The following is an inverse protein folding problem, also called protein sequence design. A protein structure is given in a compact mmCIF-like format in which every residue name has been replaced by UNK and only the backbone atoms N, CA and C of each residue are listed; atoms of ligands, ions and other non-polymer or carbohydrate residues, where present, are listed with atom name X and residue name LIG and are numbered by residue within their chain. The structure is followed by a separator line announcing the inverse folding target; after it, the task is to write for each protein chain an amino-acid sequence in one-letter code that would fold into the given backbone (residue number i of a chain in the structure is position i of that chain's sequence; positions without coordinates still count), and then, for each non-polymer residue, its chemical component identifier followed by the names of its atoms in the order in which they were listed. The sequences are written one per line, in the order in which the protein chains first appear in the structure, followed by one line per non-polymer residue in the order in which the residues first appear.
data_IF_669443682671
#
_entry.id   IF_669443682671
#
_cell.length_a   1.000
_cell.length_b   1.000
_cell.length_c   1.000
_cell.angle_alpha   90.00
_cell.angle_beta   90.00
_cell.angle_gamma   90.00
#
_symmetry.space_group_name_H-M   'P 1'
#
loop_
_entity.id
_entity.type
_entity.pdbx_description
1 polymer ?
#
# COMPACT_ATOMS: atom_id res chain seq x y z
N UNK A 1 -32.59 20.12 -33.74
CA UNK A 1 -33.44 20.83 -33.28
C UNK A 1 -32.80 22.16 -32.28
N UNK A 2 -32.41 23.06 -32.74
CA UNK A 2 -31.30 23.68 -31.68
C UNK A 2 -32.19 24.67 -31.13
N UNK A 3 -31.96 25.27 -29.82
CA UNK A 3 -31.82 25.70 -28.87
C UNK A 3 -31.85 25.04 -27.74
N UNK A 4 -30.92 26.12 -26.64
CA UNK A 4 -30.24 27.57 -26.40
C UNK A 4 -30.92 27.30 -24.99
N UNK A 5 -30.00 27.29 -23.45
CA UNK A 5 -29.65 28.36 -22.62
C UNK A 5 -28.54 28.32 -21.82
N UNK A 6 -27.75 29.39 -22.37
CA UNK A 6 -26.66 29.84 -22.09
C UNK A 6 -27.14 31.00 -21.39
N UNK A 7 -26.54 31.61 -20.42
CA UNK A 7 -27.00 32.95 -19.17
C UNK A 7 -27.70 32.94 -17.76
N UNK A 8 -26.79 32.18 -16.81
CA UNK A 8 -26.72 33.20 -15.74
C UNK A 8 -24.87 33.20 -15.27
N UNK A 9 -24.57 34.43 -15.72
CA UNK A 9 -22.91 34.83 -15.15
C UNK A 9 -23.14 36.17 -14.92
N UNK A 10 -22.72 36.44 -13.97
CA UNK A 10 -22.10 38.21 -13.77
C UNK A 10 -23.30 38.85 -12.37
N UNK A 11 -22.78 39.43 -11.84
CA UNK A 11 -23.32 39.85 -10.40
C UNK A 11 -22.94 39.42 -8.90
N UNK A 12 -21.95 40.04 -7.79
CA UNK A 12 -21.03 41.02 -8.14
C UNK A 12 -19.94 41.15 -7.46
N UNK A 13 -19.18 42.17 -7.49
CA UNK A 13 -18.02 42.52 -7.00
C UNK A 13 -18.42 43.68 -6.12
N UNK A 14 -17.38 43.99 -4.88
CA UNK A 14 -16.82 45.08 -4.40
C UNK A 14 -18.20 45.57 -3.28
N UNK A 15 -18.07 45.65 -2.01
CA UNK A 15 -17.81 46.32 -0.99
C UNK A 15 -16.19 46.62 0.03
N UNK A 16 -15.70 47.37 -0.11
CA UNK A 16 -14.60 47.91 0.83
C UNK A 16 -14.77 48.10 2.09
N UNK A 17 -14.36 48.02 3.25
CA UNK A 17 -13.78 48.23 4.47
C UNK A 17 -14.28 49.22 5.34
N UNK A 18 -13.90 49.20 7.17
CA UNK A 18 -13.93 49.84 7.97
C UNK A 18 -14.63 48.94 8.72
N UNK A 19 -14.48 49.02 10.33
CA UNK A 19 -13.71 49.82 11.33
C UNK A 19 -13.05 48.26 12.15
N UNK A 20 -11.91 49.10 12.99
CA UNK A 20 -11.06 48.88 14.44
C UNK A 20 -11.97 49.41 15.00
N UNK A 21 -12.34 49.48 16.51
CA UNK A 21 -11.47 49.72 17.92
C UNK A 21 -12.52 49.22 19.29
N UNK A 22 -11.94 49.12 19.74
CA UNK A 22 -12.64 49.18 21.98
C UNK A 22 -12.99 48.08 22.50
N UNK A 23 -12.36 47.73 23.15
CA UNK A 23 -11.60 47.71 24.53
C UNK A 23 -11.40 46.28 24.82
N UNK A 24 -9.95 46.46 26.53
CA UNK A 24 -9.80 47.37 26.80
C UNK A 24 -10.38 47.10 28.45
N UNK A 25 -9.95 46.33 28.80
CA UNK A 25 -10.25 46.01 30.57
C UNK A 25 -9.22 45.38 31.50
N UNK A 26 -8.39 45.92 32.27
CA UNK A 26 -7.14 45.49 32.73
C UNK A 26 -7.49 45.92 34.37
N UNK A 27 -7.18 45.02 35.39
CA UNK A 27 -7.31 45.21 36.83
C UNK A 27 -6.43 44.15 37.73
N UNK A 28 -5.18 44.35 37.67
CA UNK A 28 -4.21 43.76 38.78
C UNK A 28 -4.98 44.85 39.97
N UNK A 29 -4.67 44.03 40.75
CA UNK A 29 -4.37 44.15 42.60
C UNK A 29 -3.38 43.41 42.98
N UNK A 30 -1.75 43.55 43.60
CA UNK A 30 -1.26 42.96 44.36
C UNK A 30 -1.65 44.45 45.48
N UNK A 31 -1.63 43.54 46.75
CA UNK A 31 -1.22 44.66 48.04
C UNK A 31 -0.69 43.68 49.01
N UNK A 32 0.07 43.59 50.22
CA UNK A 32 0.85 43.87 50.87
C UNK A 32 1.22 42.57 51.86
N UNK A 33 2.27 42.08 52.43
CA UNK A 33 2.98 41.17 53.02
C UNK A 33 3.19 42.10 54.69
N UNK A 34 3.43 40.85 55.38
CA UNK A 34 3.80 40.96 57.10
C UNK A 34 3.07 39.74 57.56
N UNK A 35 3.94 39.02 58.98
CA UNK A 35 5.35 38.93 59.15
C UNK A 35 5.37 37.99 60.38
N UNK A 36 6.61 37.77 60.23
CA UNK A 36 7.06 36.36 61.64
C UNK A 36 6.58 34.94 61.78
N UNK A 37 7.95 34.45 61.61
CA UNK A 37 8.72 33.03 62.41
C UNK A 37 8.36 32.44 63.45
N UNK A 38 8.10 31.66 63.70
CA UNK A 38 8.59 30.45 64.59
C UNK A 38 8.67 29.13 64.35
N UNK A 39 10.03 28.83 64.56
CA UNK A 39 11.18 27.54 63.93
C UNK A 39 10.46 26.40 65.08
N UNK A 40 10.35 25.19 64.16
CA UNK A 40 10.06 24.36 65.01
C UNK A 40 10.57 22.98 64.43
N UNK A 41 11.42 22.20 64.62
CA UNK A 41 12.42 21.33 63.78
C UNK A 41 11.71 19.99 63.76
N UNK A 42 11.89 18.88 62.86
CA UNK A 42 12.09 17.92 62.45
C UNK A 42 10.75 16.55 62.80
N UNK A 43 10.19 16.13 61.88
CA UNK A 43 10.23 14.53 62.14
C UNK A 43 9.51 13.85 60.36
N UNK A 44 10.62 13.37 60.09
CA UNK A 44 10.68 12.67 58.52
C UNK A 44 9.43 11.25 58.62
N UNK A 45 8.82 11.25 57.64
CA UNK A 45 8.47 10.32 56.89
C UNK A 45 7.31 10.00 56.32
N UNK A 46 7.22 9.29 54.79
CA UNK A 46 5.96 8.82 54.30
C UNK A 46 5.06 10.10 53.31
N UNK A 47 5.66 10.64 52.37
CA UNK A 47 5.32 11.02 51.36
C UNK A 47 5.26 9.65 50.52
N UNK A 48 4.34 8.92 50.28
CA UNK A 48 4.21 8.03 48.71
C UNK A 48 4.01 9.25 47.27
N UNK A 49 5.36 8.96 46.73
CA UNK A 49 5.42 9.96 45.74
C UNK A 49 4.55 8.89 45.05
N UNK A 50 3.14 8.90 44.52
CA UNK A 50 2.50 8.71 43.43
C UNK A 50 3.46 9.56 42.30
N UNK A 51 3.89 8.49 41.79
CA UNK A 51 4.53 8.60 40.33
C UNK A 51 3.08 8.46 39.34
N UNK A 52 2.63 9.91 39.36
CA UNK A 52 1.74 9.77 38.46
C UNK A 52 2.59 10.03 37.24
N UNK A 53 2.56 8.67 36.35
CA UNK A 53 3.52 8.43 35.23
C UNK A 53 2.83 9.45 33.85
N UNK A 54 3.97 10.38 33.15
CA UNK A 54 3.38 10.95 32.83
C UNK A 54 2.56 10.42 31.34
N UNK A 55 1.52 10.95 31.01
CA UNK A 55 0.37 10.15 29.96
C UNK A 55 1.04 10.53 28.68
N UNK A 56 1.43 9.50 27.91
CA UNK A 56 1.71 9.58 26.95
C UNK A 56 1.02 9.43 25.44
N UNK A 57 1.39 9.80 24.63
CA UNK A 57 0.54 9.43 22.88
C UNK A 57 1.42 8.90 22.31
N UNK A 58 1.14 8.16 21.72
CA UNK A 58 2.18 7.60 20.67
C UNK A 58 1.27 7.69 18.98
N UNK A 59 1.68 8.51 18.22
CA UNK A 59 0.33 8.43 16.82
C UNK A 59 1.18 7.74 15.65
N UNK A 60 -0.10 6.93 15.46
CA UNK A 60 -0.14 5.93 14.73
C UNK A 60 -0.26 5.71 13.72
N UNK A 61 -0.07 5.86 12.34
CA UNK A 61 -0.37 5.85 10.96
C UNK A 61 -0.92 4.21 10.22
N UNK A 62 -1.85 4.13 10.04
CA UNK A 62 -1.45 2.66 8.76
C UNK A 62 -2.78 2.54 8.00
N UNK A 63 -2.55 1.66 7.18
CA UNK A 63 -3.11 1.79 5.58
C UNK A 63 -4.53 0.37 5.85
N UNK A 64 -5.07 0.17 6.93
CA UNK A 64 -6.03 -0.77 6.85
C UNK A 64 -7.30 -0.05 7.09
N UNK A 65 -8.04 0.42 6.29
CA UNK A 65 -9.27 1.01 7.20
C UNK A 65 -10.49 -0.62 6.70
N UNK A 66 -11.40 0.38 7.58
CA UNK A 66 -12.34 -0.96 7.86
C UNK A 66 -13.22 -1.35 6.32
N UNK A 67 -13.49 -0.45 5.77
CA UNK A 67 -14.25 -0.66 4.83
C UNK A 67 -13.45 -1.43 3.17
N UNK A 68 -12.01 -1.36 3.19
CA UNK A 68 -11.25 -2.38 1.74
C UNK A 68 -10.46 -3.31 3.15
N UNK A 69 -10.63 -3.02 4.13
CA UNK A 69 -8.97 -4.09 4.36
C UNK A 69 -10.18 -4.44 6.22
N UNK A 70 -10.82 -5.09 5.75
CA UNK A 70 -11.78 -5.31 7.47
C UNK A 70 -11.18 -6.33 8.57
N UNK A 71 -10.47 -7.12 7.84
CA UNK A 71 -9.57 -7.87 8.22
C UNK A 71 -8.35 -7.89 9.33
N UNK A 72 -7.26 -6.97 8.76
CA UNK A 72 -6.68 -6.55 8.99
C UNK A 72 -7.08 -5.17 10.33
N UNK A 73 -8.10 -4.39 9.47
CA UNK A 73 -8.30 -3.42 10.50
C UNK A 73 -8.83 -4.17 11.88
N UNK A 74 -9.13 -5.17 12.18
CA UNK A 74 -10.02 -5.51 12.95
C UNK A 74 -8.57 -6.21 14.15
N UNK A 75 -7.58 -6.75 13.38
CA UNK A 75 -6.24 -7.35 14.11
C UNK A 75 -5.56 -5.70 14.76
N UNK A 76 -5.60 -4.59 14.06
CA UNK A 76 -4.84 -4.00 14.13
C UNK A 76 -4.96 -3.02 15.20
N UNK A 77 -6.74 -2.92 15.76
CA UNK A 77 -7.29 -2.55 16.47
C UNK A 77 -7.34 -3.20 17.62
N UNK A 78 -7.37 -5.23 17.56
CA UNK A 78 -7.11 -5.75 18.62
C UNK A 78 -5.97 -5.97 19.54
N UNK A 79 -4.60 -5.33 18.61
CA UNK A 79 -2.96 -5.03 19.10
C UNK A 79 -3.38 -3.83 19.49
N UNK A 80 -3.95 -2.41 19.38
CA UNK A 80 -3.91 -1.56 20.03
C UNK A 80 -4.53 -1.36 21.73
N UNK A 81 -5.64 -2.55 21.60
CA UNK A 81 -6.49 -2.83 23.06
C UNK A 81 -5.52 -3.37 23.77
N UNK A 82 -4.98 -4.69 23.21
CA UNK A 82 -3.97 -5.33 24.04
C UNK A 82 -2.55 -4.28 24.71
N UNK A 83 -2.02 -3.36 24.02
CA UNK A 83 -0.96 -2.87 24.04
C UNK A 83 -1.24 -1.61 25.41
N UNK A 84 -2.48 -0.82 24.87
CA UNK A 84 -2.76 0.15 26.18
C UNK A 84 -3.60 -0.82 27.22
N UNK A 85 -3.63 -1.73 27.38
CA UNK A 85 -4.32 -2.63 28.52
C UNK A 85 -3.27 -2.87 29.56
N UNK A 86 -1.93 -3.05 28.47
CA UNK A 86 -0.29 -3.46 29.48
C UNK A 86 0.13 -2.15 29.42
N UNK A 87 -0.03 -0.94 29.21
CA UNK A 87 0.71 0.39 29.30
C UNK A 87 -0.21 1.12 29.63
N UNK A 88 -0.56 1.15 31.15
CA UNK A 88 -1.70 2.32 31.51
C UNK A 88 -1.38 3.26 31.75
N UNK A 89 -0.69 4.33 31.39
CA UNK A 89 -0.09 5.36 30.97
C UNK A 89 0.22 5.75 29.46
N UNK A 90 -0.13 5.13 28.43
CA UNK A 90 0.46 5.44 26.68
C UNK A 90 -1.34 4.84 26.01
N UNK A 91 -1.32 5.79 25.28
CA UNK A 91 -2.68 5.64 24.69
C UNK A 91 -2.21 6.33 23.27
N UNK A 92 -2.74 4.90 22.24
CA UNK A 92 -2.71 5.46 20.68
C UNK A 92 -3.05 5.98 20.19
N UNK A 93 -2.78 6.88 19.48
CA UNK A 93 -3.56 8.05 18.35
C UNK A 93 -3.75 7.43 17.18
N UNK A 94 -4.33 6.90 16.70
CA UNK A 94 -4.82 6.20 15.02
C UNK A 94 -5.42 7.22 14.03
N UNK A 95 -4.35 7.05 13.22
CA UNK A 95 -4.93 7.85 11.87
C UNK A 95 -4.68 6.74 10.89
N UNK A 96 -6.11 6.19 10.12
CA UNK A 96 -6.63 5.14 9.15
C UNK A 96 -6.90 5.92 7.64
N UNK A 97 -6.14 5.65 7.17
CA UNK A 97 -6.37 6.28 5.41
C UNK A 97 -6.07 4.61 4.09
N UNK A 98 -6.85 4.98 2.80
CA UNK A 98 -6.43 4.02 2.44
C UNK A 98 -4.78 4.08 1.37
N UNK A 99 -4.58 2.70 1.41
CA UNK A 99 -2.86 3.00 0.67
C UNK A 99 -2.79 3.82 0.30
N UNK A 100 -3.37 4.84 -0.93
CA UNK A 100 -3.04 5.79 -1.73
C UNK A 100 -3.01 6.78 -1.04
N UNK A 101 -3.92 7.41 0.00
CA UNK A 101 -3.87 8.32 0.34
C UNK A 101 -2.90 8.86 2.01
N UNK A 102 -2.50 6.61 2.25
CA UNK A 102 -1.58 6.76 3.36
C UNK A 102 -0.52 7.58 2.59
N UNK A 103 0.67 6.90 1.55
CA UNK A 103 1.36 7.78 0.62
C UNK A 103 1.49 9.04 0.18
N UNK A 104 0.66 9.01 -0.17
CA UNK A 104 0.17 10.68 -0.27
C UNK A 104 0.41 11.62 1.20
N UNK A 105 -0.26 11.12 2.10
CA UNK A 105 -0.03 11.95 3.22
C UNK A 105 1.35 11.81 3.97
N UNK A 106 1.99 10.09 4.29
CA UNK A 106 3.49 9.97 4.44
C UNK A 106 4.33 11.18 3.69
N UNK A 107 4.13 11.41 2.38
CA UNK A 107 4.80 12.19 1.80
C UNK A 107 4.88 13.81 2.14
N UNK A 108 3.38 14.29 2.48
CA UNK A 108 3.36 15.27 2.55
C UNK A 108 3.63 15.80 3.79
N UNK A 109 4.18 14.78 4.94
CA UNK A 109 3.94 14.80 6.61
C UNK A 109 5.64 15.08 6.86
N UNK A 110 6.91 14.55 5.20
CA UNK A 110 7.77 14.11 5.41
C UNK A 110 8.64 15.29 5.22
N UNK A 111 7.77 16.36 4.32
CA UNK A 111 8.54 17.74 3.90
C UNK A 111 8.18 18.88 4.88
N UNK A 112 7.23 18.94 6.30
CA UNK A 112 6.97 19.46 7.58
C UNK A 112 7.60 18.87 8.70
N UNK A 113 8.75 17.61 8.53
CA UNK A 113 9.36 16.64 9.51
C UNK A 113 7.84 16.51 10.87
N UNK A 114 6.96 15.86 10.06
CA UNK A 114 5.45 16.12 11.20
C UNK A 114 5.49 14.42 11.22
N UNK A 115 5.70 13.43 10.85
CA UNK A 115 5.20 11.94 10.35
C UNK A 115 5.24 11.34 12.07
N UNK A 116 4.17 10.45 11.72
CA UNK A 116 3.56 9.67 12.98
C UNK A 116 5.07 8.68 13.47
N UNK A 117 4.95 8.83 14.91
CA UNK A 117 5.72 7.84 15.54
C UNK A 117 6.23 6.44 15.22
N UNK A 118 5.01 5.88 14.50
CA UNK A 118 4.76 4.55 14.02
C UNK A 118 4.10 4.85 13.16
N UNK A 119 4.39 3.85 11.62
CA UNK A 119 4.00 3.78 10.47
C UNK A 119 3.89 2.52 9.99
N UNK A 120 3.76 2.58 8.99
CA UNK A 120 4.04 1.64 7.82
C UNK A 120 5.01 2.03 6.58
N UNK A 121 5.34 0.77 5.74
CA UNK A 121 6.36 1.48 5.03
C UNK A 121 6.77 0.82 4.07
N UNK A 122 7.31 0.34 2.64
CA UNK A 122 7.79 -0.38 1.95
C UNK A 122 9.31 -0.37 1.59
N UNK A 123 9.67 -1.86 1.26
CA UNK A 123 11.24 -1.94 1.00
C UNK A 123 11.44 -1.18 -0.26
N UNK A 124 13.18 -0.98 -0.07
CA UNK A 124 13.81 -0.59 -1.31
C UNK A 124 13.14 1.44 -1.57
N UNK A 125 13.02 1.66 -3.20
CA UNK A 125 13.18 2.51 -3.59
C UNK A 125 11.92 3.23 -2.95
N UNK A 126 11.24 2.50 -2.11
CA UNK A 126 10.16 3.86 -1.14
C UNK A 126 10.79 4.05 0.02
N UNK A 127 11.23 3.36 1.09
CA UNK A 127 12.38 3.41 2.35
C UNK A 127 13.34 4.05 2.01
N UNK A 128 13.89 4.17 0.72
CA UNK A 128 14.89 5.10 0.48
C UNK A 128 14.90 6.56 0.93
N UNK A 129 14.23 7.43 -0.04
CA UNK A 129 14.38 8.69 0.23
C UNK A 129 13.98 8.97 1.78
N UNK A 130 13.60 8.58 2.52
CA UNK A 130 13.22 8.72 4.09
C UNK A 130 14.37 8.32 4.84
N UNK A 131 14.87 7.49 4.99
CA UNK A 131 15.80 7.12 5.41
C UNK A 131 17.29 7.76 4.99
N UNK A 132 17.28 8.70 3.95
CA UNK A 132 18.36 9.11 3.30
C UNK A 132 18.24 10.92 3.61
N UNK A 133 16.56 10.97 4.25
CA UNK A 133 16.37 12.05 4.72
C UNK A 133 16.79 12.26 6.33
N UNK A 134 17.28 11.48 6.97
CA UNK A 134 17.47 10.80 8.59
C UNK A 134 15.84 11.21 9.13
N UNK A 135 14.66 10.72 8.55
CA UNK A 135 13.43 10.54 9.44
C UNK A 135 13.03 9.20 10.01
N UNK A 136 13.39 8.26 9.11
CA UNK A 136 13.42 7.00 10.29
C UNK A 136 14.25 6.62 11.10
N UNK A 137 14.11 6.05 12.45
CA UNK A 137 15.30 5.58 13.33
C UNK A 137 15.37 3.97 12.72
N UNK A 138 16.92 3.78 13.29
CA UNK A 138 17.25 2.50 13.15
C UNK A 138 17.01 1.97 14.06
N UNK A 139 16.32 0.69 13.69
CA UNK A 139 15.66 -0.92 14.54
C UNK A 139 16.87 -1.59 14.56
N UNK A 140 18.27 -1.46 14.93
CA UNK A 140 19.17 -2.06 14.77
C UNK A 140 19.22 -2.78 16.46
N UNK A 141 18.76 -2.13 17.37
CA UNK A 141 18.44 -2.34 18.44
C UNK A 141 17.67 -3.18 18.93
N UNK A 142 16.94 -3.46 18.54
CA UNK A 142 15.30 -4.18 18.22
C UNK A 142 15.61 -5.56 17.85
N UNK A 143 16.17 -5.73 16.51
CA UNK A 143 17.08 -6.69 16.51
C UNK A 143 18.16 -7.30 16.91
N UNK A 144 18.94 -6.93 18.16
CA UNK A 144 20.10 -7.48 18.50
C UNK A 144 19.45 -8.48 19.81
N UNK A 145 17.81 -8.64 19.84
CA UNK A 145 17.62 -9.20 20.73
C UNK A 145 16.08 -10.56 20.39
N UNK A 146 15.83 -11.52 20.83
CA UNK A 146 14.74 -12.64 20.50
C UNK A 146 13.98 -12.37 18.54
N UNK A 147 13.79 -11.17 19.33
CA UNK A 147 12.64 -10.46 17.78
C UNK A 147 13.31 -11.04 16.43
N UNK A 148 14.75 -10.46 16.30
CA UNK A 148 15.39 -10.98 14.78
C UNK A 148 15.03 -12.54 14.89
N UNK A 149 15.25 -13.41 15.67
CA UNK A 149 15.08 -15.09 15.46
C UNK A 149 13.26 -15.31 15.08
N UNK A 150 12.83 -14.56 15.39
CA UNK A 150 11.10 -14.65 15.12
C UNK A 150 11.01 -14.12 13.94
N UNK A 151 11.69 -13.73 12.66
CA UNK A 151 11.43 -12.87 11.38
C UNK A 151 11.93 -14.40 10.31
N UNK A 152 10.88 -14.59 9.33
CA UNK A 152 11.72 -15.33 8.32
C UNK A 152 13.33 -15.14 7.71
N UNK A 153 14.42 -15.49 7.81
CA UNK A 153 15.56 -15.31 7.65
C UNK A 153 15.90 -14.56 6.13
N UNK A 154 15.96 -13.30 5.97
CA UNK A 154 15.99 -12.17 4.48
C UNK A 154 15.16 -11.49 4.68
N UNK A 155 13.65 -11.43 5.86
CA UNK A 155 12.78 -10.53 5.58
C UNK A 155 12.99 -9.38 6.35
N UNK A 156 14.00 -8.99 7.24
CA UNK A 156 14.14 -8.16 7.74
C UNK A 156 15.56 -7.73 6.80
N UNK A 157 16.49 -7.53 5.92
CA UNK A 157 17.35 -6.94 5.58
C UNK A 157 17.15 -6.59 4.52
N UNK A 158 15.40 -6.89 3.81
CA UNK A 158 14.84 -5.85 2.57
C UNK A 158 14.33 -4.84 3.40
N UNK A 159 14.49 -4.32 4.65
CA UNK A 159 14.29 -3.03 4.75
C UNK A 159 15.47 -2.67 5.86
N UNK A 160 17.01 -3.31 5.31
CA UNK A 160 17.86 -2.64 5.29
C UNK A 160 18.57 -1.21 4.34
N UNK A 161 18.99 -0.68 4.74
CA UNK A 161 20.00 0.43 3.91
C UNK A 161 21.38 0.89 4.59
N UNK A 162 22.76 0.57 3.57
CA UNK A 162 23.77 0.50 4.27
C UNK A 162 24.34 -0.37 4.97
N UNK A 163 23.21 -1.56 5.49
CA UNK A 163 23.15 -2.41 6.34
C UNK A 163 22.86 -2.25 8.13
N UNK A 164 22.14 -1.13 8.04
CA UNK A 164 20.81 -0.85 8.80
C UNK A 164 19.81 -0.86 8.53
N UNK A 165 19.18 -1.51 9.81
CA UNK A 165 17.35 -1.46 9.38
C UNK A 165 16.59 -0.14 9.91
N UNK A 166 15.93 -0.29 8.99
CA UNK A 166 14.69 0.70 9.56
C UNK A 166 13.05 0.52 9.22
N UNK A 167 12.66 -0.79 8.89
CA UNK A 167 11.78 -1.23 8.94
C UNK A 167 11.44 -2.78 9.82
N UNK A 168 10.67 -3.14 9.75
CA UNK A 168 10.54 -4.84 10.88
C UNK A 168 9.34 -5.03 9.12
N UNK A 169 9.73 -6.43 9.16
CA UNK A 169 8.75 -7.29 8.80
C UNK A 169 7.44 -7.61 8.79
N UNK A 170 5.96 -7.44 8.47
CA UNK A 170 5.17 -7.87 9.02
C UNK A 170 4.46 -8.83 8.42
N UNK A 171 4.15 -9.19 7.33
CA UNK A 171 3.90 -9.90 6.20
C UNK A 171 5.20 -10.49 4.86
N UNK A 172 4.66 -11.58 4.37
CA UNK A 172 5.07 -11.92 2.98
C UNK A 172 4.08 -12.38 2.09
N UNK A 173 4.18 -11.15 1.29
CA UNK A 173 2.83 -11.46 0.01
C UNK A 173 3.64 -12.14 -0.99
N UNK A 174 2.90 -12.89 -1.71
CA UNK A 174 2.79 -13.36 -3.28
C UNK A 174 1.85 -12.46 -3.82
N UNK A 175 1.92 -13.08 -5.37
CA UNK A 175 0.80 -12.21 -6.42
C UNK A 175 0.44 -13.11 -6.97
N UNK A 176 -0.76 -14.42 -7.01
CA UNK A 176 -1.30 -15.07 -7.45
C UNK A 176 -2.01 -14.58 -8.51
N UNK A 177 -2.49 -15.29 -9.49
CA UNK A 177 -3.48 -15.04 -11.05
C UNK A 177 -4.64 -15.44 -10.01
N UNK A 178 -6.16 -14.50 -9.34
CA UNK A 178 -6.89 -15.24 -9.19
C UNK A 178 -8.23 -15.21 -10.20
N UNK A 179 -9.16 -16.50 -10.14
CA UNK A 179 -10.21 -16.52 -11.18
C UNK A 179 -11.45 -17.03 -10.60
N UNK A 180 -12.46 -16.70 -11.39
CA UNK A 180 -13.90 -17.11 -11.07
C UNK A 180 -13.87 -18.76 -11.99
N UNK A 181 -14.08 -19.62 -11.10
CA UNK A 181 -13.68 -20.81 -11.69
C UNK A 181 -15.53 -20.73 -12.24
N UNK A 182 -16.55 -20.53 -11.96
CA UNK A 182 -17.86 -20.47 -12.54
C UNK A 182 -17.97 -19.77 -13.94
N UNK A 183 -17.59 -18.57 -13.80
CA UNK A 183 -17.15 -17.80 -15.58
C UNK A 183 -16.18 -18.85 -16.15
N UNK A 184 -15.10 -19.41 -15.69
CA UNK A 184 -14.55 -20.19 -16.84
C UNK A 184 -15.21 -21.24 -17.17
N UNK A 185 -15.90 -22.17 -16.23
CA UNK A 185 -17.05 -23.44 -16.57
C UNK A 185 -17.67 -22.70 -17.55
N UNK A 186 -18.88 -21.41 -17.28
CA UNK A 186 -19.75 -21.14 -18.31
C UNK A 186 -19.29 -20.73 -19.98
N UNK A 187 -17.94 -20.49 -19.79
CA UNK A 187 -17.04 -19.71 -21.05
C UNK A 187 -16.24 -21.15 -21.88
N UNK A 188 -15.87 -22.66 -21.23
CA UNK A 188 -15.63 -23.85 -21.57
C UNK A 188 -14.27 -23.61 -21.29
N UNK A 189 -13.51 -23.16 -20.17
CA UNK A 189 -12.23 -22.29 -20.11
C UNK A 189 -11.37 -23.50 -18.94
N UNK A 190 -10.54 -23.55 -18.88
CA UNK A 190 -9.48 -24.33 -17.31
C UNK A 190 -8.49 -23.24 -17.80
N UNK A 191 -8.18 -23.24 -15.98
CA UNK A 191 -7.04 -21.86 -15.72
C UNK A 191 -5.36 -22.72 -16.34
N UNK A 192 -4.72 -21.17 -17.02
CA UNK A 192 -3.79 -21.44 -17.94
C UNK A 192 -2.73 -21.56 -16.93
N UNK A 193 -2.21 -22.53 -17.38
CA UNK A 193 -0.36 -23.05 -17.01
C UNK A 193 0.69 -22.39 -17.76
N UNK A 194 0.35 -21.69 -19.15
CA UNK A 194 0.90 -21.01 -19.87
C UNK A 194 0.66 -19.44 -20.24
N UNK A 195 1.66 -19.01 -20.47
CA UNK A 195 1.30 -17.18 -21.14
C UNK A 195 0.45 -17.24 -22.32
N UNK A 196 0.83 -18.05 -23.35
CA UNK A 196 -0.11 -18.50 -24.35
C UNK A 196 -1.32 -19.10 -24.23
N UNK A 197 -1.58 -20.06 -23.21
CA UNK A 197 -3.21 -20.41 -22.65
C UNK A 197 -3.89 -19.01 -22.04
N UNK A 198 -3.13 -18.43 -21.54
CA UNK A 198 -3.85 -17.25 -21.02
C UNK A 198 -4.34 -16.30 -21.60
N UNK A 199 -3.17 -15.73 -22.81
CA UNK A 199 -4.27 -14.95 -24.10
C UNK A 199 -4.94 -15.97 -24.99
N UNK A 200 -4.64 -16.69 -24.84
CA UNK A 200 -6.18 -17.89 -25.60
C UNK A 200 -7.94 -17.62 -24.41
N UNK A 201 -7.53 -17.75 -23.00
CA UNK A 201 -8.27 -17.51 -22.20
C UNK A 201 -8.86 -16.05 -22.42
N UNK A 202 -8.24 -14.81 -22.72
CA UNK A 202 -8.64 -13.82 -22.54
C UNK A 202 -9.43 -13.28 -23.78
N UNK A 203 -8.45 -14.14 -25.05
CA UNK A 203 -9.55 -13.55 -26.51
C UNK A 203 -10.85 -14.57 -26.25
N UNK A 204 -10.82 -15.31 -25.83
CA UNK A 204 -12.23 -16.36 -25.54
C UNK A 204 -13.56 -15.73 -24.96
N UNK A 205 -12.94 -14.52 -23.28
CA UNK A 205 -13.09 -14.28 -22.63
C UNK A 205 -14.15 -12.51 -23.83
N UNK A 206 -12.87 -12.23 -24.02
CA UNK A 206 -13.51 -10.94 -25.05
C UNK A 206 -14.57 -11.48 -25.90
N UNK A 207 -14.40 -12.24 -26.57
CA UNK A 207 -15.04 -12.69 -27.85
C UNK A 207 -16.56 -13.18 -26.92
N UNK A 208 -16.44 -13.44 -26.10
CA UNK A 208 -17.77 -14.21 -25.14
C UNK A 208 -18.55 -12.40 -24.79
N UNK A 209 -17.68 -11.47 -24.20
CA UNK A 209 -18.30 -10.27 -24.22
C UNK A 209 -17.97 -9.84 -22.62
N UNK A 210 -17.13 -10.95 -21.85
CA UNK A 210 -17.37 -11.36 -20.98
C UNK A 210 -15.85 -10.17 -20.53
N UNK A 211 -15.71 -9.62 -19.43
CA UNK A 211 -14.53 -8.80 -19.23
C UNK A 211 -13.08 -9.53 -18.61
N UNK A 212 -11.79 -9.69 -19.45
CA UNK A 212 -11.25 -10.92 -18.73
C UNK A 212 -10.64 -10.36 -17.39
N UNK A 213 -10.16 -9.82 -17.21
CA UNK A 213 -9.05 -9.59 -15.79
C UNK A 213 -9.61 -8.10 -15.25
N UNK A 214 -10.22 -7.61 -13.97
CA UNK A 214 -9.74 -6.71 -13.39
C UNK A 214 -8.75 -5.79 -13.22
N UNK A 215 -8.82 -4.93 -13.32
CA UNK A 215 -7.06 -3.82 -13.03
C UNK A 215 -7.72 -2.28 -13.24
N UNK A 216 -7.08 -1.80 -11.87
CA UNK A 216 -7.04 -0.51 -11.43
C UNK A 216 -5.57 -0.01 -11.55
N UNK A 217 -5.34 0.45 -12.91
CA UNK A 217 -4.02 1.26 -13.07
C UNK A 217 -3.60 2.53 -12.72
N UNK A 218 -4.66 3.14 -11.87
CA UNK A 218 -4.68 5.07 -11.64
C UNK A 218 -3.25 5.10 -11.11
N UNK A 219 -3.00 4.14 -10.09
CA UNK A 219 -1.71 4.24 -9.12
C UNK A 219 -0.32 3.24 -10.29
N UNK A 220 -0.58 2.93 -11.34
CA UNK A 220 0.30 2.18 -11.40
C UNK A 220 0.98 0.89 -11.37
N UNK A 221 1.32 0.66 -9.76
CA UNK A 221 2.08 -0.45 -9.19
C UNK A 221 1.26 -1.93 -9.48
N UNK A 222 -0.20 -1.49 -9.49
CA UNK A 222 -0.76 -3.02 -9.91
C UNK A 222 -0.44 -3.24 -11.29
N UNK A 223 -0.62 -2.42 -12.45
CA UNK A 223 -0.37 -2.25 -13.78
C UNK A 223 1.39 -3.33 -13.64
N UNK A 224 2.02 -2.49 -12.93
CA UNK A 224 3.58 -2.85 -13.01
C UNK A 224 3.66 -4.13 -12.79
N UNK A 225 2.80 -4.90 -11.92
CA UNK A 225 2.84 -6.47 -11.97
C UNK A 225 3.07 -7.42 -12.75
N UNK A 226 1.77 -6.87 -14.26
CA UNK A 226 2.59 -7.55 -15.01
C UNK A 226 3.44 -7.46 -16.07
N UNK A 227 3.91 -6.23 -15.51
CA UNK A 227 5.28 -6.22 -16.52
C UNK A 227 6.41 -7.23 -15.72
N UNK A 228 6.11 -6.76 -14.87
CA UNK A 228 7.35 -7.46 -13.85
C UNK A 228 7.65 -8.96 -13.50
N UNK A 229 6.40 -9.78 -14.00
CA UNK A 229 6.37 -11.61 -13.96
C UNK A 229 6.44 -11.61 -15.82
N UNK A 230 6.01 -10.35 -16.51
CA UNK A 230 6.33 -10.69 -17.90
C UNK A 230 7.96 -10.72 -18.03
N UNK A 231 8.59 -9.56 -17.66
CA UNK A 231 9.99 -9.58 -17.15
C UNK A 231 10.66 -11.04 -16.72
N UNK A 232 10.41 -11.03 -15.97
CA UNK A 232 10.79 -12.28 -14.93
C UNK A 232 10.83 -13.68 -15.66
N UNK A 233 9.59 -13.60 -16.27
CA UNK A 233 9.66 -15.19 -17.28
C UNK A 233 10.38 -15.19 -18.33
N UNK A 234 10.38 -14.08 -19.01
CA UNK A 234 11.07 -13.79 -20.35
C UNK A 234 12.93 -13.77 -20.62
N UNK A 235 13.04 -12.20 -19.38
CA UNK A 235 14.30 -12.03 -19.17
C UNK A 235 14.99 -12.70 -17.90
N UNK A 236 14.81 -13.38 -16.90
CA UNK A 236 15.05 -13.76 -15.85
C UNK A 236 15.17 -12.29 -14.67
N UNK A 237 14.98 -13.34 -13.63
CA UNK A 237 14.86 -12.58 -12.29
C UNK A 237 16.27 -11.31 -12.28
N UNK A 238 17.42 -11.70 -12.56
CA UNK A 238 18.64 -11.35 -12.63
C UNK A 238 18.70 -10.16 -13.44
N UNK A 239 18.37 -10.11 -14.65
CA UNK A 239 18.27 -8.97 -15.66
C UNK A 239 17.40 -8.12 -15.07
N UNK A 240 16.13 -8.60 -14.72
CA UNK A 240 15.16 -7.76 -14.40
C UNK A 240 15.73 -6.32 -12.65
N UNK A 241 16.41 -7.39 -12.15
CA UNK A 241 17.48 -6.43 -10.83
C UNK A 241 18.24 -5.60 -11.36
N UNK A 242 19.43 -6.37 -11.92
CA UNK A 242 20.62 -5.92 -12.46
C UNK A 242 20.13 -4.64 -13.34
N UNK A 243 18.90 -4.51 -14.07
CA UNK A 243 18.11 -3.15 -14.94
C UNK A 243 17.59 -1.91 -13.48
N UNK A 244 16.82 -3.12 -12.54
CA UNK A 244 16.30 -1.91 -11.55
C UNK A 244 17.60 -1.20 -10.90
N UNK A 245 19.07 -1.85 -10.77
CA UNK A 245 19.98 -1.22 -10.14
C UNK A 245 20.78 -0.24 -11.12
N UNK A 246 20.22 -0.37 -12.51
CA UNK A 246 21.21 0.59 -13.55
C UNK A 246 22.63 0.07 -14.01
N UNK A 247 22.34 -1.60 -13.59
CA UNK A 247 23.56 -2.21 -14.11
C UNK A 247 23.76 -2.88 -15.06
N UNK A 248 22.16 -3.05 -16.09
CA UNK A 248 21.62 -3.02 -16.86
C UNK A 248 20.76 -1.88 -17.81
N UNK A 249 20.32 -2.72 -19.24
CA UNK A 249 19.41 -1.28 -19.57
C UNK A 249 17.83 -2.05 -19.68
N UNK A 250 16.79 -1.26 -19.27
CA UNK A 250 15.68 -1.56 -19.62
C UNK A 250 15.57 -1.63 -21.32
N UNK A 251 16.14 -1.32 -22.06
CA UNK A 251 16.35 -1.54 -23.64
C UNK A 251 16.51 -2.97 -24.34
N UNK A 252 16.93 -3.84 -23.06
CA UNK A 252 17.62 -4.85 -23.39
C UNK A 252 16.09 -5.55 -24.24
N UNK A 253 16.51 -7.00 -25.08
CA UNK A 253 15.53 -7.31 -25.64
C UNK A 253 14.37 -8.07 -24.99
N UNK A 254 14.91 -8.36 -24.27
CA UNK A 254 14.00 -9.01 -23.24
C UNK A 254 12.88 -8.50 -22.31
N UNK A 255 13.54 -7.74 -21.52
CA UNK A 255 12.62 -6.08 -21.00
C UNK A 255 11.62 -6.33 -22.12
N UNK A 256 12.18 -5.26 -23.54
CA UNK A 256 11.13 -4.44 -24.42
C UNK A 256 10.00 -5.55 -24.73
N UNK A 257 10.35 -6.52 -24.76
CA UNK A 257 9.20 -8.12 -25.20
C UNK A 257 8.30 -7.91 -24.08
N UNK A 258 8.86 -8.18 -22.60
CA UNK A 258 7.68 -7.77 -21.46
C UNK A 258 6.75 -7.17 -22.15
N UNK A 259 7.27 -5.38 -22.00
CA UNK A 259 6.90 -4.50 -22.63
C UNK A 259 5.38 -4.14 -23.64
N UNK A 260 6.19 -5.48 -24.85
CA UNK A 260 5.15 -5.58 -26.11
C UNK A 260 4.09 -6.75 -25.17
N UNK A 261 4.45 -7.46 -24.61
CA UNK A 261 3.55 -8.32 -24.34
C UNK A 261 2.57 -7.52 -23.29
N UNK A 262 2.58 -7.19 -22.33
CA UNK A 262 1.92 -6.00 -21.59
C UNK A 262 0.80 -4.99 -22.94
N UNK A 263 1.43 -4.67 -23.63
CA UNK A 263 0.85 -3.83 -24.84
C UNK A 263 -0.52 -4.74 -25.34
N UNK A 264 0.23 -6.27 -25.95
CA UNK A 264 -0.28 -7.14 -26.61
C UNK A 264 -1.73 -6.93 -25.89
N UNK A 265 -1.60 -7.45 -24.42
CA UNK A 265 -2.60 -7.58 -23.46
C UNK A 265 -3.54 -6.24 -23.36
N UNK A 266 -3.06 -5.15 -23.42
CA UNK A 266 -3.76 -4.47 -23.49
C UNK A 266 -5.01 -4.31 -25.07
N UNK A 267 -3.87 -4.30 -25.80
CA UNK A 267 -4.57 -3.88 -26.98
C UNK A 267 -5.47 -5.29 -27.94
N UNK A 268 -5.74 -6.44 -26.95
CA UNK A 268 -6.96 -7.70 -27.34
C UNK A 268 -8.18 -7.28 -26.42
N UNK A 269 -7.68 -5.93 -25.40
CA UNK A 269 -9.13 -6.13 -24.30
C UNK A 269 -9.26 -6.63 -23.40
N UNK A 270 -7.72 -7.34 -22.35
CA UNK A 270 -7.84 -8.07 -21.62
C UNK A 270 -8.53 -7.23 -20.40
N UNK A 271 -8.00 -5.64 -20.08
CA UNK A 271 -8.77 -5.52 -19.10
C UNK A 271 -9.93 -4.63 -19.15
N UNK A 272 -10.80 -4.32 -17.98
CA UNK A 272 -11.31 -3.28 -17.63
C UNK A 272 -11.50 -1.82 -18.76
N UNK A 273 -12.63 -1.25 -19.66
CA UNK A 273 -12.65 -0.34 -20.04
C UNK A 273 -12.69 0.74 -19.04
N UNK A 274 -10.87 1.86 -19.35
CA UNK A 274 -10.98 2.95 -18.31
C UNK A 274 -10.08 2.59 -17.53
N UNK A 275 -9.73 1.20 -17.53
CA UNK A 275 -8.82 0.68 -16.29
C UNK A 275 -7.98 1.47 -15.73
N UNK A 276 -7.07 2.38 -16.46
CA UNK A 276 -6.23 3.62 -16.42
C UNK A 276 -7.12 4.56 -15.57
N UNK A 277 -8.19 4.91 -15.11
CA UNK A 277 -8.79 5.86 -14.18
C UNK A 277 -9.30 5.20 -13.12
N UNK A 278 -9.03 3.72 -12.97
CA UNK A 278 -9.77 2.83 -11.67
C UNK A 278 -8.66 2.82 -10.87
N UNK A 279 -9.25 2.87 -9.64
CA UNK A 279 -8.08 3.08 -8.44
C UNK A 279 -8.14 1.05 -8.46
N UNK A 280 -6.92 0.82 -7.58
CA UNK A 280 -7.22 -0.72 -7.04
C UNK A 280 -8.29 -0.72 -6.25
N UNK A 281 -8.54 -0.45 -5.26
CA UNK A 281 -10.12 -0.95 -4.68
C UNK A 281 -10.91 -1.03 -5.38
N UNK A 282 -11.58 0.13 -6.14
CA UNK A 282 -12.62 -0.07 -7.46
C UNK A 282 -12.30 -1.37 -8.22
N UNK A 283 -10.76 -1.40 -8.84
CA UNK A 283 -10.89 -2.76 -9.61
C UNK A 283 -11.16 -3.96 -9.10
N UNK A 284 -10.91 -4.15 -7.35
CA UNK A 284 -11.36 -4.91 -6.68
C UNK A 284 -12.38 -5.13 -6.82
N UNK A 285 -13.52 -4.35 -6.31
CA UNK A 285 -14.80 -4.53 -6.36
C UNK A 285 -15.66 -4.76 -7.78
N UNK A 286 -14.54 -4.89 -8.75
CA UNK A 286 -15.03 -5.39 -10.21
C UNK A 286 -14.97 -7.32 -10.11
N UNK A 287 -14.13 -7.24 -9.24
CA UNK A 287 -13.68 -8.59 -9.21
C UNK A 287 -14.77 -9.29 -8.26
N UNK A 288 -15.07 -9.03 -6.98
CA UNK A 288 -15.52 -9.25 -5.71
C UNK A 288 -17.58 -9.73 -6.70
N UNK A 289 -17.14 -8.54 -7.31
CA UNK A 289 -18.97 -8.46 -7.60
C UNK A 289 -19.19 -9.55 -9.30
N UNK A 290 -18.16 -10.63 -9.13
CA UNK A 290 -18.17 -11.26 -10.70
C UNK A 290 -18.51 -10.28 -12.02
N UNK A 291 -17.77 -9.30 -12.03
CA UNK A 291 -18.02 -8.25 -13.28
C UNK A 291 -16.67 -8.69 -14.28
N UNK A 292 -15.58 -9.23 -13.55
CA UNK A 292 -14.02 -9.79 -14.56
C UNK A 292 -14.06 -11.21 -13.94
N UNK A 293 -13.30 -11.94 -14.60
CA UNK A 293 -13.06 -13.52 -15.15
C UNK A 293 -11.80 -13.39 -13.62
N UNK A 294 -11.03 -12.49 -14.18
CA UNK A 294 -9.50 -12.84 -13.52
C UNK A 294 -9.21 -11.62 -12.61
N UNK A 295 -8.20 -11.89 -11.69
CA UNK A 295 -7.48 -10.65 -10.89
C UNK A 295 -6.16 -10.88 -10.44
N UNK A 296 -4.92 -10.56 -10.56
CA UNK A 296 -3.76 -10.50 -10.63
C UNK A 296 -3.62 -9.46 -9.82
N UNK A 297 -3.45 -9.98 -8.19
CA UNK A 297 -2.77 -9.01 -6.94
C UNK A 297 -2.53 -9.58 -5.89
N UNK A 298 -1.93 -9.20 -4.91
CA UNK A 298 -1.43 -9.48 -3.75
C UNK A 298 -2.10 -10.08 -2.74
N UNK A 299 -1.65 -11.32 -2.18
CA UNK A 299 -2.20 -12.08 -1.07
C UNK A 299 -2.79 -11.70 -0.30
N UNK A 300 -2.42 -9.92 0.02
CA UNK A 300 -3.14 -9.26 1.13
C UNK A 300 -5.00 -9.36 0.89
N UNK A 301 -5.04 -9.98 -0.73
CA UNK A 301 -6.70 -9.69 -0.47
C UNK A 301 -7.29 -11.02 -0.52
N UNK A 302 -6.64 -12.16 0.16
CA UNK A 302 -7.22 -13.52 0.31
C UNK A 302 -8.07 -13.45 1.02
N UNK A 303 -8.12 -12.61 2.63
CA UNK A 303 -9.70 -12.62 3.30
C UNK A 303 -10.47 -12.43 2.69
N UNK A 304 -10.74 -12.24 1.69
CA UNK A 304 -12.15 -11.41 0.70
C UNK A 304 -11.97 -13.05 -0.03
N UNK A 305 -11.61 -13.78 -0.23
CA UNK A 305 -11.83 -15.08 -0.76
C UNK A 305 -12.23 -15.91 0.25
N UNK A 306 -11.77 -16.03 1.28
CA UNK A 306 -11.72 -17.11 2.53
C UNK A 306 -12.22 -16.31 3.80
N UNK A 307 -12.24 -15.85 4.30
CA UNK A 307 -12.57 -15.22 5.60
C UNK A 307 -13.97 -14.36 5.97
N UNK A 308 -13.68 -13.62 4.81
CA UNK A 308 -14.54 -11.98 4.79
C UNK A 308 -16.12 -13.11 4.99
N UNK A 309 -16.62 -11.88 5.99
CA UNK A 309 -18.45 -12.18 6.18
C UNK A 309 -19.60 -11.31 5.03
N UNK A 310 -18.35 -10.40 4.77
CA UNK A 310 -18.91 -9.39 3.65
C UNK A 310 -19.61 -10.55 1.91
N UNK A 311 -18.51 -11.36 1.66
CA UNK A 311 -18.78 -12.10 0.81
C UNK A 311 -19.09 -13.46 0.65
N UNK A 312 -20.43 -13.90 0.01
CA UNK A 312 -21.06 -15.31 0.18
C UNK A 312 -19.91 -16.47 0.45
N UNK A 313 -20.87 -17.46 0.73
CA UNK A 313 -19.71 -18.59 0.47
C UNK A 313 -19.32 -19.23 -0.74
N UNK A 314 -20.44 -19.15 -1.77
CA UNK A 314 -21.04 -19.34 -3.06
C UNK A 314 -19.74 -18.77 -4.09
N UNK A 315 -19.64 -17.65 -3.69
CA UNK A 315 -18.31 -16.71 -4.01
C UNK A 315 -17.22 -17.14 -3.98
N UNK A 316 -17.11 -17.34 -2.69
CA UNK A 316 -15.66 -17.78 -2.15
C UNK A 316 -15.46 -18.91 -2.19
N UNK A 317 -15.97 -19.94 -2.72
CA UNK A 317 -15.99 -21.36 -3.01
C UNK A 317 -15.60 -21.37 -4.44
N UNK A 318 -16.38 -20.19 -5.06
CA UNK A 318 -15.70 -20.31 -6.93
C UNK A 318 -14.43 -19.88 -7.27
N UNK A 319 -13.89 -19.22 -6.11
CA UNK A 319 -12.03 -18.22 -6.33
C UNK A 319 -11.62 -19.56 -6.75
N UNK A 320 -10.88 -19.76 -7.75
CA UNK A 320 -9.25 -20.32 -8.06
C UNK A 320 -8.54 -19.46 -7.75
N UNK A 321 -6.94 -19.67 -8.22
CA UNK A 321 -5.89 -19.18 -7.77
C UNK A 321 -4.78 -20.21 -8.63
N UNK A 322 -3.82 -19.37 -9.54
CA UNK A 322 -2.92 -20.24 -9.85
C UNK A 322 -1.46 -19.11 -9.80
N UNK A 323 -0.48 -19.73 -9.92
CA UNK A 323 0.93 -19.12 -10.42
C UNK A 323 0.62 -18.32 -11.51
N UNK A 324 1.30 -17.02 -11.32
CA UNK A 324 1.57 -16.24 -12.92
C UNK A 324 1.96 -17.07 -14.07
N UNK A 325 1.19 -17.12 -15.01
CA UNK A 325 1.88 -18.40 -16.36
C UNK A 325 2.87 -18.68 -16.55
N UNK A 326 3.55 -19.58 -17.15
CA UNK A 326 4.50 -19.54 -17.25
C UNK A 326 4.96 -19.10 -18.92
N UNK A 327 6.12 -18.39 -19.31
CA UNK A 327 6.33 -18.37 -20.63
C UNK A 327 7.00 -19.62 -21.31
N UNK A 328 7.00 -20.06 -21.99
CA UNK A 328 7.87 -20.75 -23.15
C UNK A 328 8.87 -20.27 -23.56
N UNK A 329 9.92 -19.82 -23.00
CA UNK A 329 11.15 -19.82 -23.82
C UNK A 329 12.12 -20.04 -24.78
N UNK A 330 11.53 -20.34 -26.19
CA UNK A 330 12.09 -21.13 -26.75
C UNK A 330 13.80 -20.24 -26.98
N UNK A 331 14.45 -21.29 -26.36
CA UNK A 331 15.49 -21.27 -25.99
C UNK A 331 16.24 -21.10 -27.72
N UNK A 332 16.61 -19.47 -27.97
CA UNK A 332 16.89 -18.95 -29.66
C UNK A 332 18.57 -19.66 -29.35
N UNK A 333 18.51 -20.86 -29.51
CA UNK A 333 20.60 -22.02 -29.72
C UNK A 333 21.28 -20.55 -30.27
N UNK A 334 21.85 -20.18 -30.23
CA UNK A 334 23.07 -18.74 -31.29
C UNK A 334 23.50 -19.68 -31.85
N UNK A 335 23.28 -20.71 -32.79
CA UNK A 335 23.37 -21.35 -34.06
C UNK A 335 22.83 -21.05 -35.33
N UNK A 336 21.72 -20.24 -35.16
CA UNK A 336 21.74 -19.35 -36.69
C UNK A 336 21.50 -17.85 -37.07
N UNK A 337 22.79 -17.73 -36.51
CA UNK A 337 23.19 -15.75 -36.28
C UNK A 337 24.65 -15.90 -37.47
N UNK A 338 25.43 -17.21 -37.43
CA UNK A 338 26.49 -17.23 -38.20
C UNK A 338 26.64 -17.86 -39.81
N UNK A 339 25.43 -17.55 -40.46
CA UNK A 339 25.25 -18.08 -41.76
C UNK A 339 25.16 -16.57 -42.46
N UNK A 340 25.10 -15.95 -42.88
CA UNK A 340 24.86 -14.54 -43.61
C UNK A 340 25.99 -13.27 -42.69
N UNK A 341 26.88 -13.18 -43.17
CA UNK A 341 27.78 -12.11 -44.09
C UNK A 341 28.77 -12.73 -43.67
N UNK A 342 29.83 -13.31 -44.95
CA UNK A 342 30.87 -13.23 -45.87
C UNK A 342 31.28 -11.62 -45.84
#
# INVERSE_FOLDING_TARGET
MKGAWYKVLCSFALVLLFALAACGGDSESEQEAGGENTDAESTTEGNESDSDGEEKTIDFMHLWPEGSSKQHHDIVNGIIEEFEAENENVTVDVEILSNEQYKEKLKVLSTSNELPDVGMTWAAGFLEPYVSGNMFASLDDLLEGPLNDMFVPGTAEAYALDGTTYGLPLELNITPLYYNQRIFEENGLEAPETFAELKEVVQTLVDNGVTPVALGNKDRWTGSMWYMYLADRIGGAELLNNAILGEASFEDPALVKAAEEVQNLVDTGAFLNGFNGLGNDEAKGYFLNEQAAMYLMGSWDLPEFTTSEENSQEFKDSIGYIKFPAVKVEKVTVTALLAVLV
#
